data_IF_867761241610
#
_entry.id   IF_867761241610
#
_cell.length_a   1.000
_cell.length_b   1.000
_cell.length_c   1.000
_cell.angle_alpha   90.00
_cell.angle_beta   90.00
_cell.angle_gamma   90.00
#
_symmetry.space_group_name_H-M   'P 1'
#
loop_
_entity.id
_entity.type
_entity.pdbx_description
1 polymer ?
#
# COMPACT_ATOMS: atom_id res chain seq x y z
N UNK A 1 9.48 2.89 -22.18
CA UNK A 1 9.44 1.56 -21.84
C UNK A 1 9.19 1.42 -20.30
N UNK A 2 10.12 2.36 -19.76
CA UNK A 2 10.07 2.11 -17.79
C UNK A 2 8.58 2.92 -17.19
N UNK A 3 8.22 4.23 -17.88
CA UNK A 3 6.78 4.52 -17.43
C UNK A 3 5.65 3.46 -17.86
N UNK A 4 5.92 3.05 -19.16
CA UNK A 4 4.37 1.35 -19.10
C UNK A 4 4.84 0.60 -18.04
N UNK A 5 6.03 0.04 -17.48
CA UNK A 5 6.11 -0.80 -16.38
C UNK A 5 5.33 -0.01 -15.38
N UNK A 6 5.54 0.64 -15.26
CA UNK A 6 5.17 1.34 -14.01
C UNK A 6 3.82 1.31 -13.52
N UNK A 7 2.97 1.69 -14.92
CA UNK A 7 1.70 1.93 -14.82
C UNK A 7 1.09 0.77 -14.73
N UNK A 8 1.31 -0.06 -15.78
CA UNK A 8 1.15 -2.18 -15.90
C UNK A 8 2.47 -2.59 -16.82
N UNK A 9 3.00 -3.03 -15.67
CA UNK A 9 4.22 -4.16 -16.21
C UNK A 9 4.49 -5.14 -14.80
N UNK A 10 4.05 -4.53 -14.07
CA UNK A 10 3.92 -5.60 -12.65
C UNK A 10 3.76 -6.89 -12.85
N UNK A 11 2.52 -7.20 -12.90
CA UNK A 11 1.69 -8.29 -12.99
C UNK A 11 1.85 -9.04 -14.25
N UNK A 12 2.01 -10.57 -14.56
CA UNK A 12 2.17 -11.61 -15.33
C UNK A 12 1.14 -10.84 -16.60
N UNK A 13 0.20 -10.96 -16.19
CA UNK A 13 -1.16 -10.44 -17.42
C UNK A 13 -0.63 -9.05 -18.03
N UNK A 14 0.29 -8.34 -17.63
CA UNK A 14 0.46 -7.17 -18.52
C UNK A 14 0.82 -7.33 -20.18
N UNK A 15 1.46 -8.43 -20.21
CA UNK A 15 1.88 -9.13 -21.62
C UNK A 15 0.74 -9.27 -22.41
N UNK A 16 -0.64 -9.48 -21.94
CA UNK A 16 -1.55 -9.34 -22.74
C UNK A 16 -2.10 -7.90 -23.45
N UNK A 17 -1.60 -6.94 -23.66
CA UNK A 17 -1.52 -5.40 -23.98
C UNK A 17 -3.30 -5.17 -23.95
N UNK A 18 -4.25 -5.98 -22.41
CA UNK A 18 -5.61 -5.36 -22.49
C UNK A 18 -5.47 -3.96 -22.41
N UNK A 19 -6.37 -3.00 -22.68
CA UNK A 19 -7.06 -1.88 -22.47
C UNK A 19 -7.72 -1.90 -21.08
N UNK A 20 -8.00 -3.13 -20.36
CA UNK A 20 -8.80 -3.62 -19.31
C UNK A 20 -7.69 -3.24 -18.18
N UNK A 21 -6.45 -3.05 -18.47
CA UNK A 21 -5.45 -4.04 -17.41
C UNK A 21 -5.64 -2.92 -15.77
N UNK A 22 -5.93 -2.33 -15.43
CA UNK A 22 -6.64 -1.51 -14.54
C UNK A 22 -7.95 -2.08 -13.58
N UNK A 23 -8.82 -2.55 -14.48
CA UNK A 23 -9.61 -3.18 -13.98
C UNK A 23 -9.46 -4.55 -13.59
N UNK A 24 -8.21 -4.99 -14.68
CA UNK A 24 -7.58 -6.79 -13.97
C UNK A 24 -7.42 -6.55 -12.63
N UNK A 25 -6.50 -5.73 -12.13
CA UNK A 25 -5.82 -5.53 -11.33
C UNK A 25 -6.96 -5.27 -10.10
N UNK A 26 -8.02 -4.35 -10.59
CA UNK A 26 -8.78 -3.82 -9.28
C UNK A 26 -9.45 -5.40 -9.03
N UNK A 27 -10.26 -6.53 -10.19
CA UNK A 27 -10.59 -6.83 -9.70
C UNK A 27 -9.76 -8.47 -9.21
N UNK A 28 -8.65 -8.49 -9.04
CA UNK A 28 -8.09 -9.05 -8.73
C UNK A 28 -7.39 -8.81 -6.67
N UNK A 29 -7.61 -7.53 -6.25
CA UNK A 29 -7.76 -6.87 -5.12
C UNK A 29 -9.22 -7.03 -4.55
N UNK A 30 -10.25 -7.22 -5.37
CA UNK A 30 -11.79 -7.40 -5.21
C UNK A 30 -11.60 -8.44 -4.31
N UNK A 31 -11.23 -9.55 -5.63
CA UNK A 31 -10.87 -10.92 -5.15
C UNK A 31 -10.35 -11.55 -3.57
N UNK A 32 -9.15 -10.72 -3.62
CA UNK A 32 -8.56 -11.04 -2.20
C UNK A 32 -9.52 -10.27 -1.03
N UNK A 33 -9.88 -9.19 -1.55
CA UNK A 33 -10.72 -8.24 -0.27
C UNK A 33 -11.57 -9.39 -0.03
N UNK A 34 -12.73 -9.94 -1.43
CA UNK A 34 -14.03 -10.74 -0.58
C UNK A 34 -14.39 -12.03 -0.57
N UNK A 35 -12.71 -12.81 -1.09
CA UNK A 35 -12.61 -14.07 -0.51
C UNK A 35 -11.45 -14.56 0.67
N UNK A 36 -10.16 -13.75 0.95
CA UNK A 36 -9.47 -13.95 2.25
C UNK A 36 -10.11 -12.87 3.30
N UNK A 37 -10.38 -12.09 2.96
CA UNK A 37 -10.86 -10.82 4.67
C UNK A 37 -12.29 -11.12 4.95
N UNK A 38 -13.43 -11.62 3.89
CA UNK A 38 -14.24 -11.89 4.28
C UNK A 38 -14.44 -13.28 4.80
N UNK A 39 -13.51 -14.57 3.89
CA UNK A 39 -14.00 -15.87 4.49
C UNK A 39 -13.19 -15.84 5.75
N UNK A 40 -12.00 -15.82 5.91
CA UNK A 40 -10.86 -16.02 6.32
C UNK A 40 -10.53 -15.07 7.79
N UNK A 41 -10.80 -13.94 7.85
CA UNK A 41 -10.81 -12.58 8.81
C UNK A 41 -12.36 -12.13 9.32
N UNK A 42 -13.30 -12.78 8.80
CA UNK A 42 -14.74 -12.76 9.45
C UNK A 42 -15.14 -11.21 9.06
N UNK A 43 -14.15 -10.17 8.22
CA UNK A 43 -14.77 -8.84 7.42
C UNK A 43 -16.23 -9.49 7.07
N UNK A 44 -17.36 -8.41 7.25
CA UNK A 44 -18.38 -8.16 6.65
C UNK A 44 -18.38 -7.19 5.28
N UNK A 45 -19.51 -7.95 4.34
CA UNK A 45 -19.52 -7.56 3.41
C UNK A 45 -19.68 -6.03 2.87
N UNK A 46 -20.35 -5.69 4.37
CA UNK A 46 -20.63 -4.14 4.36
C UNK A 46 -19.36 -3.39 4.33
N UNK A 47 -18.11 -3.66 4.81
CA UNK A 47 -16.88 -3.33 5.34
C UNK A 47 -16.05 -3.57 3.85
N UNK A 48 -16.25 -4.58 2.78
CA UNK A 48 -15.34 -4.65 1.51
C UNK A 48 -15.32 -3.09 0.78
N UNK A 49 -16.63 -2.36 1.03
CA UNK A 49 -16.61 -1.39 0.08
C UNK A 49 -15.72 -0.05 1.04
N UNK A 50 -15.75 0.05 2.16
CA UNK A 50 -15.65 0.88 2.90
C UNK A 50 -13.31 0.17 2.99
N UNK A 51 -12.53 -0.83 2.54
CA UNK A 51 -11.59 -1.10 2.37
C UNK A 51 -11.84 -0.52 0.88
N UNK A 52 -12.15 -0.75 -0.28
CA UNK A 52 -12.04 0.16 -1.41
C UNK A 52 -12.05 1.48 -1.19
N UNK A 53 -12.77 2.39 -0.73
CA UNK A 53 -12.47 3.48 -0.35
C UNK A 53 -11.13 4.07 0.52
N UNK A 54 -11.13 2.92 1.25
CA UNK A 54 -9.67 3.08 2.19
C UNK A 54 -8.41 3.10 1.09
N UNK A 55 -8.47 2.48 0.06
CA UNK A 55 -7.43 1.73 -0.74
C UNK A 55 -6.80 3.40 -1.81
N UNK A 56 -8.43 3.78 -1.95
CA UNK A 56 -8.00 5.15 -3.40
C UNK A 56 -8.04 6.43 -1.84
N UNK A 57 -8.31 6.31 -0.63
CA UNK A 57 -7.27 7.18 0.17
C UNK A 57 -5.94 7.21 0.17
N UNK A 58 -5.65 5.77 0.36
CA UNK A 58 -3.86 6.24 0.38
C UNK A 58 -2.68 6.11 -0.69
N UNK A 59 -4.33 6.20 -1.85
CA UNK A 59 -3.06 5.73 -3.12
C UNK A 59 -3.03 7.37 -3.95
N UNK A 60 -4.22 8.37 -3.40
CA UNK A 60 -4.28 9.69 -3.65
C UNK A 60 -3.15 10.10 -2.52
N UNK A 61 -2.96 9.93 -1.38
CA UNK A 61 -2.05 10.31 -0.71
C UNK A 61 -1.04 10.44 -1.45
N UNK A 62 0.19 11.73 -0.75
CA UNK A 62 1.16 11.91 -0.42
C UNK A 62 1.97 10.93 0.74
N UNK A 63 2.82 10.78 0.67
CA UNK A 63 3.30 9.25 1.48
C UNK A 63 3.45 10.06 2.83
N UNK A 64 2.96 10.46 3.54
CA UNK A 64 2.29 11.17 4.83
C UNK A 64 2.60 10.58 6.21
N UNK A 65 3.06 10.79 6.84
CA UNK A 65 2.82 10.41 8.47
C UNK A 65 1.20 9.93 8.60
N UNK A 66 1.01 9.23 9.07
CA UNK A 66 -0.50 8.22 8.81
C UNK A 66 -1.16 8.90 10.05
N UNK A 67 -2.61 10.13 9.29
CA UNK A 67 -3.13 10.03 10.64
C UNK A 67 -4.53 9.21 10.79
N UNK A 68 -4.10 8.00 11.66
CA UNK A 68 -5.37 6.98 11.54
C UNK A 68 -6.25 7.47 12.04
N UNK A 69 -6.43 8.95 13.24
CA UNK A 69 -7.47 9.37 13.49
C UNK A 69 -8.76 10.05 12.73
N UNK A 70 -8.09 10.51 11.32
CA UNK A 70 -8.25 11.60 10.28
C UNK A 70 -9.04 10.22 9.40
N UNK A 71 -8.45 9.38 9.39
CA UNK A 71 -9.15 7.98 8.51
C UNK A 71 -9.94 7.46 8.67
N UNK A 72 -10.15 7.05 9.90
CA UNK A 72 -10.86 6.46 10.72
C UNK A 72 -12.56 7.64 10.80
N UNK A 73 -12.19 8.40 11.00
CA UNK A 73 -13.72 9.87 10.87
C UNK A 73 -14.22 9.39 9.44
N UNK A 74 -13.04 10.01 8.39
CA UNK A 74 -13.30 9.96 7.20
C UNK A 74 -14.12 8.86 6.65
N UNK A 75 -13.22 7.87 6.98
CA UNK A 75 -14.12 6.27 6.33
C UNK A 75 -15.18 5.51 7.47
N UNK A 76 -15.33 6.09 8.60
CA UNK A 76 -16.57 5.97 9.49
C UNK A 76 -16.00 4.32 9.56
N UNK A 77 -15.02 3.81 10.14
CA UNK A 77 -14.16 3.00 10.63
C UNK A 77 -13.62 2.68 12.16
N UNK A 78 -14.15 1.99 12.92
CA UNK A 78 -13.35 2.46 14.49
C UNK A 78 -12.02 2.20 14.27
N UNK A 79 -10.74 2.83 14.98
CA UNK A 79 -9.22 2.94 14.55
C UNK A 79 -8.84 1.12 15.10
N UNK A 80 -9.20 0.37 15.86
CA UNK A 80 -9.16 -0.78 15.82
C UNK A 80 -9.38 -1.37 14.67
N UNK A 81 -10.44 -1.50 14.27
CA UNK A 81 -10.66 -1.99 13.03
C UNK A 81 -10.00 -1.78 11.53
N UNK A 82 -9.65 -0.16 11.85
CA UNK A 82 -8.55 0.44 10.81
C UNK A 82 -7.53 -0.51 10.54
N UNK A 83 -6.65 -0.23 11.98
CA UNK A 83 -5.11 -1.00 12.07
C UNK A 83 -5.59 -2.55 11.45
N UNK A 84 -6.32 -3.18 12.03
CA UNK A 84 -6.37 -4.89 11.46
C UNK A 84 -7.04 -4.48 9.85
N UNK A 85 -7.65 -3.52 9.33
CA UNK A 85 -7.29 -3.90 7.96
C UNK A 85 -5.92 -3.51 7.22
N UNK A 86 -5.27 -2.21 7.90
CA UNK A 86 -3.77 -2.17 7.59
C UNK A 86 -3.07 -3.71 7.32
N UNK A 87 -2.97 -3.94 8.48
CA UNK A 87 -2.23 -5.53 8.85
C UNK A 87 -2.95 -6.36 7.62
N UNK A 88 -3.88 -6.49 7.69
CA UNK A 88 -4.63 -7.57 6.29
C UNK A 88 -4.22 -6.87 4.82
N UNK A 89 -3.96 -5.81 4.50
CA UNK A 89 -3.56 -5.33 3.48
C UNK A 89 -2.03 -5.64 2.96
N UNK A 90 -1.50 -5.47 4.34
CA UNK A 90 -0.08 -5.50 3.81
C UNK A 90 0.28 -7.35 3.95
N UNK A 91 -0.42 -8.07 4.60
CA UNK A 91 0.05 -8.97 4.38
C UNK A 91 -0.46 -9.91 2.74
N UNK A 92 -1.67 -9.43 2.37
CA UNK A 92 -2.04 -9.54 1.27
C UNK A 92 -1.34 -8.78 0.32
N UNK A 93 -0.23 -8.05 0.22
CA UNK A 93 0.39 -7.41 -0.70
C UNK A 93 -0.15 -6.43 -1.15
N UNK A 94 -1.89 -5.79 -0.61
CA UNK A 94 -2.07 -4.55 -1.87
C UNK A 94 -1.35 -2.97 -1.15
N UNK A 95 -1.32 -3.29 -0.06
CA UNK A 95 -0.27 -1.67 0.62
C UNK A 95 0.88 -2.61 1.10
N UNK A 96 1.77 -1.86 1.75
CA UNK A 96 2.59 -2.05 2.45
C UNK A 96 2.97 -0.87 3.55
N UNK A 97 2.82 -1.50 4.68
CA UNK A 97 2.99 -0.94 6.03
C UNK A 97 4.83 -0.80 6.74
N UNK A 98 5.10 0.77 6.91
CA UNK A 98 6.20 1.27 7.43
C UNK A 98 6.53 1.65 9.08
N UNK A 99 7.33 1.25 9.64
CA UNK A 99 7.28 1.63 11.03
C UNK A 99 9.27 1.90 11.16
N UNK A 100 9.11 2.92 12.20
CA UNK A 100 10.70 3.02 12.01
C UNK A 100 11.23 2.25 13.01
N UNK A 101 10.61 1.07 13.79
CA UNK A 101 11.28 -0.03 14.35
C UNK A 101 10.39 -0.92 14.48
N UNK A 102 10.91 -2.41 13.20
CA UNK A 102 10.06 -3.32 12.95
C UNK A 102 10.53 -4.52 14.02
N UNK A 103 11.62 -4.28 14.82
CA UNK A 103 11.15 -5.31 15.67
C UNK A 103 10.39 -5.48 17.04
N UNK A 104 9.69 -4.48 17.24
CA UNK A 104 9.01 -3.97 18.28
C UNK A 104 7.27 -3.99 17.98
N UNK A 105 6.71 -4.54 16.54
CA UNK A 105 5.66 -4.20 15.72
C UNK A 105 4.60 -5.23 16.88
N UNK A 106 3.38 -4.06 17.70
CA UNK A 106 2.46 -4.80 18.04
C UNK A 106 1.07 -5.37 17.15
N UNK A 107 0.46 -6.08 17.03
CA UNK A 107 -0.75 -6.11 16.09
C UNK A 107 -1.49 -5.81 15.87
N UNK A 108 -1.68 -4.10 16.79
CA UNK A 108 -2.42 -3.09 16.67
C UNK A 108 -1.51 -1.93 16.44
N UNK A 109 -0.18 -1.88 16.00
CA UNK A 109 0.51 -1.09 16.03
C UNK A 109 -0.11 -0.09 15.15
N UNK A 110 -0.20 1.37 15.18
CA UNK A 110 0.07 2.57 14.08
C UNK A 110 0.88 2.56 13.08
N UNK A 111 0.82 2.39 11.32
CA UNK A 111 2.23 2.29 10.72
C UNK A 111 2.79 4.10 10.84
N UNK A 112 4.13 4.45 10.72
CA UNK A 112 4.43 5.47 10.39
C UNK A 112 3.85 6.12 9.00
N UNK A 113 4.20 5.21 7.97
CA UNK A 113 4.05 5.31 6.97
C UNK A 113 3.40 4.36 5.83
N UNK A 114 2.87 4.79 4.70
CA UNK A 114 1.08 3.59 4.20
C UNK A 114 2.26 3.82 2.66
N UNK A 115 2.36 2.88 2.27
CA UNK A 115 2.53 3.24 0.51
C UNK A 115 1.57 2.06 -0.31
N UNK A 116 1.02 1.94 -1.23
CA UNK A 116 0.57 1.12 -1.91
C UNK A 116 2.08 -0.04 -2.14
N UNK A 117 1.69 -1.37 -2.81
CA UNK A 117 2.93 -2.24 -2.63
C UNK A 117 3.20 -2.02 -3.74
N UNK A 118 2.89 -2.17 -4.67
CA UNK A 118 3.59 -1.86 -5.84
C UNK A 118 2.97 -0.13 -7.12
N UNK A 119 3.84 -0.24 -7.64
CA UNK A 119 3.43 1.13 -8.66
C UNK A 119 1.98 0.55 -9.41
N UNK A 120 1.55 -0.82 -9.89
CA UNK A 120 0.43 -0.88 -10.78
C UNK A 120 -0.95 -0.41 -9.30
N UNK A 121 -0.63 -1.08 -8.48
CA UNK A 121 -1.99 -0.66 -7.92
C UNK A 121 -1.80 0.86 -7.05
N UNK A 122 -0.50 1.49 -7.14
CA UNK A 122 -0.76 3.11 -7.01
C UNK A 122 -1.28 3.61 -8.57
N UNK A 123 -0.90 3.05 -9.38
CA UNK A 123 -1.60 3.90 -10.86
C UNK A 123 -3.23 3.34 -10.91
N UNK A 124 -3.48 2.20 -10.62
CA UNK A 124 -4.90 1.29 -10.54
C UNK A 124 -6.16 2.08 -9.31
N UNK A 125 -5.71 2.33 -8.42
CA UNK A 125 -6.38 3.20 -6.69
C UNK A 125 -6.35 4.74 -7.37
N UNK A 126 -5.51 5.23 -7.56
CA UNK A 126 -5.09 6.45 -7.60
C UNK A 126 -6.19 7.45 -8.42
N UNK A 127 -7.03 8.64 -8.07
CA UNK A 127 -7.81 9.24 -9.03
C UNK A 127 -6.86 10.21 -10.30
N UNK A 128 -6.52 9.76 -11.23
CA UNK A 128 -5.84 10.34 -11.95
C UNK A 128 -4.34 10.27 -12.16
N UNK A 129 -3.40 10.78 -12.50
CA UNK A 129 -1.79 10.57 -11.97
C UNK A 129 -1.30 10.61 -10.88
N UNK A 130 -0.51 9.13 -10.32
CA UNK A 130 0.11 9.36 -9.38
C UNK A 130 1.01 10.76 -9.31
N UNK A 131 1.00 11.01 -8.38
CA UNK A 131 2.36 12.00 -7.34
C UNK A 131 3.31 11.70 -7.89
N UNK A 132 4.89 11.81 -8.65
CA UNK A 132 5.93 11.33 -9.14
C UNK A 132 6.58 10.76 -7.82
N UNK A 133 6.66 11.49 -6.98
CA UNK A 133 7.47 11.41 -5.42
C UNK A 133 7.00 10.07 -5.24
N UNK A 134 5.59 9.92 -4.98
CA UNK A 134 5.16 8.54 -4.15
C UNK A 134 5.35 7.64 -5.55
N UNK A 135 5.27 8.04 -6.67
CA UNK A 135 5.28 6.68 -7.44
C UNK A 135 6.84 5.93 -7.46
N UNK A 136 8.19 7.13 -6.81
CA UNK A 136 9.22 6.67 -6.96
C UNK A 136 9.31 5.85 -6.11
N UNK A 137 8.64 6.49 -4.45
CA UNK A 137 8.92 5.85 -3.29
C UNK A 137 8.36 4.89 -3.38
N UNK A 138 7.35 4.01 -3.95
CA UNK A 138 6.23 2.50 -4.30
C UNK A 138 7.62 2.03 -4.73
N UNK A 139 8.00 2.38 -6.03
CA UNK A 139 8.80 1.52 -6.64
C UNK A 139 10.07 1.29 -5.89
N UNK A 140 10.71 1.85 -5.60
CA UNK A 140 11.78 1.95 -5.03
C UNK A 140 11.47 0.86 -3.67
N UNK A 141 11.00 1.38 -2.85
CA UNK A 141 10.44 0.15 -1.42
C UNK A 141 9.90 -1.24 -2.43
N UNK A 142 9.30 -1.20 -3.47
CA UNK A 142 8.98 -2.33 -3.83
C UNK A 142 9.86 -3.29 -4.52
N UNK A 143 11.05 -2.84 -5.48
CA UNK A 143 12.26 -3.66 -5.48
C UNK A 143 12.97 -4.06 -4.67
N UNK A 144 13.36 -3.17 -3.61
CA UNK A 144 14.39 -3.58 -2.18
C UNK A 144 13.40 -4.72 -1.67
N UNK A 145 12.04 -4.81 -1.48
CA UNK A 145 11.26 -5.27 -0.66
C UNK A 145 10.98 -6.97 -1.37
N UNK A 146 11.47 -7.14 -2.82
CA UNK A 146 11.14 -8.26 -3.33
C UNK A 146 12.58 -8.55 -3.60
N UNK A 147 13.20 -7.95 -3.63
CA UNK A 147 15.22 -8.32 -2.87
C UNK A 147 15.40 -8.92 -1.89
N UNK A 148 14.80 -8.85 -0.86
CA UNK A 148 14.79 -9.60 0.17
C UNK A 148 14.90 -8.78 1.32
N UNK A 149 15.62 -7.39 1.38
CA UNK A 149 15.57 -6.36 2.23
C UNK A 149 14.57 -5.67 3.04
N UNK A 150 15.11 -5.99 4.21
CA UNK A 150 14.31 -5.22 5.46
C UNK A 150 13.88 -3.82 4.93
N UNK A 151 13.06 -3.33 5.20
CA UNK A 151 12.63 -1.96 4.80
C UNK A 151 11.56 -1.09 5.97
N UNK A 152 12.58 -0.16 6.60
CA UNK A 152 11.78 0.54 7.94
C UNK A 152 11.37 1.86 7.61
N UNK A 153 10.79 2.75 7.84
CA UNK A 153 10.77 4.07 7.99
C UNK A 153 11.68 4.73 8.03
N UNK A 154 12.47 5.46 7.40
CA UNK A 154 13.28 6.25 7.81
C UNK A 154 13.44 7.58 8.76
N UNK A 155 12.26 7.91 8.84
CA UNK A 155 11.95 9.05 9.89
C UNK A 155 12.00 10.39 9.04
N UNK A 156 11.59 11.38 9.71
CA UNK A 156 11.02 12.89 9.05
C UNK A 156 11.76 13.85 8.67
N UNK A 157 13.70 13.49 9.52
CA UNK A 157 14.60 14.04 9.32
C UNK A 157 15.83 13.61 9.09
N UNK A 158 15.83 12.29 8.05
CA UNK A 158 16.72 11.05 8.22
C UNK A 158 16.74 10.58 6.74
N UNK A 159 15.36 10.62 6.30
CA UNK A 159 15.21 10.11 4.94
C UNK A 159 14.02 8.91 4.92
N UNK A 160 14.05 8.83 3.55
CA UNK A 160 12.43 8.23 3.46
C UNK A 160 12.32 6.50 4.10
N UNK A 161 13.58 6.45 3.84
CA UNK A 161 13.31 4.60 4.12
C UNK A 161 15.18 4.38 4.83
N UNK A 162 14.72 3.16 5.69
CA UNK A 162 15.63 2.01 6.46
C UNK A 162 16.04 1.36 5.85
N UNK A 163 17.04 0.69 5.23
CA UNK A 163 17.42 -0.55 4.89
C UNK A 163 17.77 -1.63 5.44
N UNK A 164 17.58 -3.03 6.13
CA UNK A 164 18.37 -3.66 6.86
C UNK A 164 18.91 -2.73 8.64
N UNK A 165 17.87 -2.26 8.87
CA UNK A 165 18.74 -1.21 10.43
C UNK A 165 19.91 -0.26 10.49
N UNK A 166 20.74 -0.01 8.56
CA UNK A 166 21.49 0.42 9.11
C UNK A 166 21.52 1.21 7.70
N UNK A 167 21.10 1.27 6.49
CA UNK A 167 21.00 2.31 5.37
C UNK A 167 20.13 3.65 5.44
N UNK A 168 20.72 4.50 5.39
CA UNK A 168 19.26 5.68 5.20
C UNK A 168 19.34 6.13 4.00
N UNK A 169 18.00 5.93 3.12
CA UNK A 169 18.14 6.94 1.69
C UNK A 169 16.86 7.29 1.51
N UNK A 170 16.73 8.46 1.51
CA UNK A 170 16.38 9.34 0.46
C UNK A 170 16.25 9.13 -1.15
N UNK A 171 14.89 9.49 -1.75
CA UNK A 171 14.52 9.17 -2.77
C UNK A 171 14.21 10.27 -3.72
N UNK A 172 14.85 11.06 -4.40
CA UNK A 172 14.46 11.88 -4.98
C UNK A 172 14.21 11.84 -5.99
#
# INVERSE_FOLDING_TARGET
FFPDYLKSGYYPFSFEKSKTYKNLVENVVNYIIDSELTRYRGISVSNTRKISALLQVISGMLPYLVDVSKLSRSLSIDRVTLLKYFRYLDEAKVIRCLYTEMDKISDLQKPDKLLMDNTNLLYTFSDGEPETGTARETFFCNQLASAGHKIEYGGLKTGDFRIDHKNVIEVG
#
